data_IF_341177504290
#
_entry.id   IF_341177504290
#
_cell.length_a   1.000
_cell.length_b   1.000
_cell.length_c   1.000
_cell.angle_alpha   90.00
_cell.angle_beta   90.00
_cell.angle_gamma   90.00
#
_symmetry.space_group_name_H-M   'P 1'
#
loop_
_entity.id
_entity.type
_entity.pdbx_description
1 polymer ?
#
# COMPACT_ATOMS: atom_id res chain seq x y z
N UNK A 1 -17.67 -19.86 -10.03
CA UNK A 1 -18.21 -18.68 -10.15
C UNK A 1 -18.55 -18.65 -8.72
N UNK A 2 -18.15 -18.59 -7.51
CA UNK A 2 -18.31 -18.93 -6.34
C UNK A 2 -17.43 -17.67 -5.59
N UNK A 3 -16.80 -18.05 -6.23
CA UNK A 3 -15.27 -16.73 -5.49
C UNK A 3 -15.33 -15.52 -6.39
N UNK A 4 -15.72 -15.47 -7.76
CA UNK A 4 -16.23 -14.27 -8.46
C UNK A 4 -17.27 -13.25 -7.82
N UNK A 5 -18.36 -14.46 -7.21
CA UNK A 5 -19.30 -13.92 -7.09
C UNK A 5 -18.96 -13.31 -5.11
N UNK A 6 -18.35 -13.48 -4.34
CA UNK A 6 -17.47 -12.89 -3.44
C UNK A 6 -16.63 -12.02 -3.15
N UNK A 7 -16.04 -12.03 -4.68
CA UNK A 7 -14.92 -10.89 -4.89
C UNK A 7 -16.01 -9.76 -5.38
N UNK A 8 -16.87 -10.05 -5.85
CA UNK A 8 -17.98 -9.10 -6.29
C UNK A 8 -18.69 -8.03 -5.22
N UNK A 9 -19.43 -9.28 -4.06
CA UNK A 9 -19.71 -8.66 -2.80
C UNK A 9 -18.88 -7.94 -2.17
N UNK A 10 -17.23 -8.21 -2.05
CA UNK A 10 -16.36 -7.45 -1.32
C UNK A 10 -15.96 -6.23 -1.97
N UNK A 11 -16.29 -5.80 -3.18
CA UNK A 11 -15.74 -5.19 -3.62
C UNK A 11 -16.92 -3.85 -4.13
N UNK A 12 -18.28 -4.45 -3.56
CA UNK A 12 -19.31 -3.90 -3.71
C UNK A 12 -19.32 -2.61 -3.11
N UNK A 13 -18.68 -1.83 -2.26
CA UNK A 13 -18.83 -0.47 -1.49
C UNK A 13 -17.28 -0.28 -0.98
N UNK A 14 -17.13 1.24 -0.48
CA UNK A 14 -16.30 1.74 -0.08
C UNK A 14 -15.91 1.13 1.35
N UNK A 15 -16.94 0.99 1.69
CA UNK A 15 -16.96 0.18 3.45
C UNK A 15 -16.26 -1.01 3.61
N UNK A 16 -16.27 -2.07 2.59
CA UNK A 16 -16.07 -3.44 2.23
C UNK A 16 -14.76 -3.40 1.75
N UNK A 17 -14.62 -2.61 1.12
CA UNK A 17 -13.10 -2.17 0.57
C UNK A 17 -12.39 -1.98 1.69
N UNK A 18 -12.45 -0.37 2.27
CA UNK A 18 -11.79 0.02 3.48
C UNK A 18 -11.69 -1.41 4.68
N UNK A 19 -12.77 -2.46 4.89
CA UNK A 19 -12.50 -3.16 6.01
C UNK A 19 -11.31 -4.32 4.88
N UNK A 20 -11.42 -4.83 3.96
CA UNK A 20 -10.56 -5.59 3.34
C UNK A 20 -9.14 -5.29 3.51
N UNK A 21 -8.80 -3.68 3.24
CA UNK A 21 -7.72 -3.00 3.31
C UNK A 21 -6.81 -3.07 4.85
N UNK A 22 -7.83 -2.60 5.89
CA UNK A 22 -7.91 -2.74 7.30
C UNK A 22 -7.77 -4.15 7.50
N UNK A 23 -8.71 -5.51 7.31
CA UNK A 23 -8.02 -6.96 7.88
C UNK A 23 -6.88 -7.17 6.90
N UNK A 24 -6.21 -6.77 6.29
CA UNK A 24 -4.53 -6.78 5.36
C UNK A 24 -3.80 -6.23 6.56
N UNK A 25 -4.10 -5.25 6.66
CA UNK A 25 -3.45 -4.45 7.70
C UNK A 25 -2.99 -5.09 9.02
N UNK A 26 -3.89 -5.71 9.20
CA UNK A 26 -3.76 -6.42 10.75
C UNK A 26 -3.35 -7.79 10.38
N UNK A 27 -3.40 -8.40 9.49
CA UNK A 27 -2.86 -9.49 8.98
C UNK A 27 -1.45 -9.30 9.34
N UNK A 28 -1.28 -8.18 8.81
CA UNK A 28 0.71 -8.03 8.49
C UNK A 28 1.03 -7.74 9.33
N UNK A 29 0.04 -7.37 10.74
CA UNK A 29 0.49 -7.31 12.06
C UNK A 29 0.85 -8.61 13.25
N UNK A 30 0.44 -9.67 12.32
CA UNK A 30 0.37 -11.05 13.54
C UNK A 30 1.91 -11.46 13.61
N UNK A 31 1.99 -12.65 14.21
CA UNK A 31 3.26 -13.07 14.88
C UNK A 31 2.99 -13.82 13.57
N UNK A 32 4.97 -13.89 13.76
CA UNK A 32 5.15 -14.92 12.40
C UNK A 32 4.83 -16.23 12.67
N UNK A 33 4.11 -16.83 13.46
CA UNK A 33 3.52 -18.18 13.84
C UNK A 33 2.79 -18.34 12.47
N UNK A 34 2.04 -17.02 11.98
CA UNK A 34 1.31 -17.12 10.70
C UNK A 34 1.74 -15.92 9.80
N UNK A 35 2.84 -16.74 9.29
CA UNK A 35 4.02 -16.39 8.16
C UNK A 35 2.67 -16.67 6.62
N UNK A 36 2.47 -17.43 6.98
CA UNK A 36 1.79 -18.22 5.54
C UNK A 36 0.48 -17.18 5.62
N UNK A 37 -0.27 -16.60 6.01
CA UNK A 37 -1.04 -15.65 6.03
C UNK A 37 -0.89 -14.29 5.66
N UNK A 38 0.46 -14.16 6.01
CA UNK A 38 1.19 -12.43 5.33
C UNK A 38 1.54 -12.98 4.71
N UNK A 39 2.08 -13.94 3.70
CA UNK A 39 2.53 -14.24 2.51
C UNK A 39 0.92 -14.19 1.52
N UNK A 40 0.35 -14.80 2.00
CA UNK A 40 -0.93 -14.10 1.01
C UNK A 40 -1.53 -13.06 0.89
N UNK A 41 -1.73 -11.95 2.03
CA UNK A 41 -1.99 -10.65 2.01
C UNK A 41 -0.67 -10.12 0.90
N UNK A 42 0.50 -10.89 0.98
CA UNK A 42 1.55 -10.02 0.44
C UNK A 42 1.41 -10.03 -0.78
N UNK A 43 0.97 -11.41 -1.43
CA UNK A 43 1.12 -12.03 -2.51
C UNK A 43 -0.34 -11.01 -3.81
N UNK A 44 -1.63 -11.14 -2.64
CA UNK A 44 -2.53 -10.02 -3.29
C UNK A 44 -2.10 -9.16 -3.87
N UNK A 45 -1.55 -8.31 -2.87
CA UNK A 45 -0.81 -6.79 -3.01
C UNK A 45 -0.36 -6.77 -4.29
N UNK A 46 0.77 -7.81 -4.34
CA UNK A 46 1.64 -8.44 -5.83
C UNK A 46 1.24 -8.30 -6.39
N UNK A 47 -0.10 -9.25 -6.80
CA UNK A 47 -0.62 -8.97 -7.85
C UNK A 47 -1.82 -8.00 -8.63
N UNK A 48 -1.97 -7.29 -7.43
CA UNK A 48 -2.74 -6.21 -7.88
C UNK A 48 -1.58 -5.30 -8.69
N UNK A 49 -0.77 -5.04 -7.94
CA UNK A 49 0.19 -3.82 -8.13
C UNK A 49 0.63 -4.17 -9.21
N UNK A 50 1.49 -5.79 -9.34
CA UNK A 50 2.29 -6.19 -10.88
C UNK A 50 0.84 -6.02 -12.60
N UNK A 51 -0.40 -6.07 -11.72
CA UNK A 51 -0.88 -6.24 -13.11
C UNK A 51 -1.35 -7.44 -13.48
N UNK A 52 -0.97 -8.43 -12.86
CA UNK A 52 -1.37 -9.85 -13.11
C UNK A 52 -2.18 -10.44 -12.91
N UNK A 53 -3.34 -9.77 -12.10
CA UNK A 53 -4.98 -10.07 -11.92
C UNK A 53 -5.42 -9.91 -13.34
N UNK A 54 -6.34 -11.35 -13.58
CA UNK A 54 -7.05 -11.44 -14.26
C UNK A 54 -8.31 -10.32 -14.35
N UNK A 55 -8.55 -9.16 -13.36
CA UNK A 55 -9.42 -8.14 -13.78
C UNK A 55 -9.10 -7.15 -12.56
N UNK A 56 -8.81 -6.12 -12.70
CA UNK A 56 -8.54 -5.06 -12.31
C UNK A 56 -9.65 -4.35 -11.07
N UNK A 57 -9.24 -4.89 -9.70
CA UNK A 57 -10.59 -4.34 -8.77
C UNK A 57 -11.44 -2.99 -8.89
N UNK A 58 -11.94 -2.80 -9.22
CA UNK A 58 -12.63 -1.50 -9.25
C UNK A 58 -11.92 -0.44 -8.70
N UNK A 59 -11.80 -0.54 -7.28
CA UNK A 59 -10.74 0.72 -6.78
C UNK A 59 -9.74 1.44 -7.05
N UNK A 60 -8.86 0.36 -7.87
CA UNK A 60 -7.86 0.67 -8.30
C UNK A 60 -7.66 1.46 -10.01
N UNK A 61 -9.06 1.78 -10.04
CA UNK A 61 -9.26 2.99 -11.31
C UNK A 61 -9.44 3.94 -11.03
N UNK A 62 -8.57 4.54 -11.93
CA UNK A 62 -8.60 6.49 -11.47
C UNK A 62 -9.85 6.68 -10.87
N UNK A 63 -10.09 8.03 -10.10
CA UNK A 63 -11.61 8.65 -9.88
C UNK A 63 -12.22 9.05 -10.85
N UNK A 64 -13.42 9.04 -11.30
CA UNK A 64 -13.87 9.75 -12.30
C UNK A 64 -13.71 11.45 -11.85
N UNK A 65 -13.44 12.32 -13.19
CA UNK A 65 -13.08 13.19 -12.54
C UNK A 65 -14.59 13.99 -12.15
N UNK A 66 -15.05 14.67 -11.21
CA UNK A 66 -16.60 14.97 -10.69
C UNK A 66 -16.63 14.54 -9.68
N UNK A 67 -15.79 13.47 -8.52
CA UNK A 67 -16.36 12.75 -7.46
C UNK A 67 -15.30 13.61 -6.53
N UNK A 68 -14.50 14.79 -6.83
CA UNK A 68 -13.82 15.88 -5.64
C UNK A 68 -15.39 16.24 -4.76
N UNK A 69 -15.68 15.80 -3.31
CA UNK A 69 -16.56 16.59 -2.48
C UNK A 69 -16.60 18.09 -2.77
N UNK A 70 -18.34 18.07 -2.61
CA UNK A 70 -18.31 19.95 -2.60
C UNK A 70 -17.82 20.10 -1.30
N UNK A 71 -16.59 21.00 -1.11
CA UNK A 71 -16.43 21.91 -0.09
C UNK A 71 -16.32 23.48 -1.00
N UNK A 72 -17.37 23.54 -0.20
CA UNK A 72 -17.85 25.49 -0.59
C UNK A 72 -16.61 26.41 -0.78
N UNK A 73 -17.24 26.99 -1.82
CA UNK A 73 -16.77 28.38 -1.82
C UNK A 73 -16.68 28.81 -3.40
N UNK A 74 -18.03 29.15 -4.50
CA UNK A 74 -18.08 29.34 -5.19
C UNK A 74 -19.25 30.27 -5.98
N UNK A 75 -19.90 31.12 -6.27
CA UNK A 75 -20.79 31.61 -6.47
C UNK A 75 -21.49 30.99 -7.72
N UNK A 76 -22.71 30.41 -7.16
CA UNK A 76 -23.38 29.37 -8.14
C UNK A 76 -23.84 30.40 -9.28
N UNK A 77 -24.47 29.95 -10.02
CA UNK A 77 -24.57 30.52 -11.70
C UNK A 77 -25.78 29.29 -12.01
N UNK A 78 -27.51 30.43 -11.59
CA UNK A 78 -28.30 29.86 -11.18
C UNK A 78 -29.32 29.23 -12.81
N UNK A 79 -28.59 28.70 -13.44
CA UNK A 79 -29.19 28.31 -14.86
C UNK A 79 -29.02 26.97 -15.05
N UNK A 80 -28.23 25.80 -14.16
CA UNK A 80 -28.70 24.41 -14.28
C UNK A 80 -29.15 23.23 -13.07
N UNK A 81 -29.58 24.59 -12.49
CA UNK A 81 -30.74 23.62 -11.37
C UNK A 81 -31.86 23.01 -11.42
N UNK A 82 -32.44 23.23 -13.11
CA UNK A 82 -33.98 22.65 -13.16
C UNK A 82 -33.81 21.33 -14.02
N UNK A 83 -32.26 21.03 -14.90
CA UNK A 83 -32.40 19.52 -14.92
C UNK A 83 -31.53 18.51 -13.93
N UNK A 84 -31.20 19.44 -12.98
CA UNK A 84 -30.81 17.96 -11.85
C UNK A 84 -32.04 17.65 -10.78
N UNK A 85 -32.62 18.28 -10.72
CA UNK A 85 -34.26 17.85 -10.49
C UNK A 85 -35.15 16.94 -10.88
N UNK A 86 -34.81 16.68 -12.04
CA UNK A 86 -35.15 15.84 -12.74
C UNK A 86 -34.76 13.99 -12.31
N UNK A 87 -33.75 13.95 -12.29
CA UNK A 87 -33.24 13.26 -11.65
C UNK A 87 -33.56 12.29 -10.21
N UNK A 88 -34.33 10.82 -10.22
CA UNK A 88 -34.41 10.14 -8.72
C UNK A 88 -32.95 10.11 -8.39
N UNK A 89 -33.47 10.18 -6.87
CA UNK A 89 -32.44 9.78 -6.09
C UNK A 89 -31.40 8.09 -6.04
N UNK A 90 -32.63 7.66 -6.43
CA UNK A 90 -31.85 6.59 -6.98
C UNK A 90 -31.37 5.83 -8.29
N UNK A 91 -31.27 6.88 -8.82
CA UNK A 91 -30.37 7.22 -10.42
C UNK A 91 -29.41 7.45 -10.14
N UNK A 92 -29.06 8.49 -9.58
CA UNK A 92 -28.11 9.42 -8.71
C UNK A 92 -27.30 8.43 -7.85
N UNK A 93 -27.29 8.01 -7.31
CA UNK A 93 -27.01 6.57 -5.96
C UNK A 93 -26.89 5.49 -7.14
N UNK A 94 -27.42 4.93 -8.13
CA UNK A 94 -26.86 3.83 -8.54
C UNK A 94 -25.57 4.17 -9.68
N UNK A 95 -25.64 6.01 -10.21
CA UNK A 95 -24.49 5.85 -10.75
C UNK A 95 -23.40 6.59 -10.33
N UNK A 96 -23.56 7.08 -9.01
CA UNK A 96 -22.43 7.70 -7.97
C UNK A 96 -21.78 6.11 -7.34
N UNK A 97 -22.50 5.01 -6.98
CA UNK A 97 -22.15 4.02 -6.12
C UNK A 97 -20.04 3.77 -6.89
N UNK A 98 -20.05 3.56 -8.21
CA UNK A 98 -18.97 3.35 -8.78
C UNK A 98 -17.75 4.24 -9.08
N UNK A 99 -18.48 5.73 -8.41
CA UNK A 99 -18.05 6.64 -8.42
C UNK A 99 -17.15 6.81 -6.69
N UNK A 100 -17.72 6.05 -5.91
CA UNK A 100 -17.46 6.50 -4.15
C UNK A 100 -16.50 5.60 -4.61
N UNK A 101 -16.32 4.29 -5.08
CA UNK A 101 -15.43 2.78 -5.21
C UNK A 101 -13.70 3.53 -5.68
N UNK A 102 -13.77 3.91 -6.73
CA UNK A 102 -12.65 4.30 -7.56
C UNK A 102 -11.98 5.21 -6.83
N UNK A 103 -10.47 4.75 -6.17
CA UNK A 103 -9.15 5.27 -5.56
C UNK A 103 -8.53 5.71 -5.78
N UNK A 104 -8.26 4.57 -7.24
CA UNK A 104 -6.80 4.87 -7.79
C UNK A 104 -5.54 4.24 -7.76
N UNK A 105 -4.23 3.97 -8.45
CA UNK A 105 -3.91 2.90 -8.13
C UNK A 105 -2.97 3.45 -6.98
N UNK A 106 -2.55 4.12 -7.25
CA UNK A 106 -1.58 5.69 -6.00
C UNK A 106 -1.76 5.03 -4.60
N UNK A 107 -3.04 5.57 -4.18
CA UNK A 107 -4.06 5.27 -2.94
C UNK A 107 -3.38 3.32 -2.36
N UNK A 108 -3.61 2.46 -3.15
CA UNK A 108 -3.29 1.05 -3.02
C UNK A 108 -1.85 0.88 -2.71
N UNK A 109 -1.05 1.58 -3.43
CA UNK A 109 0.23 1.68 -3.29
C UNK A 109 1.16 2.07 -1.81
N UNK A 110 0.19 2.88 -1.34
CA UNK A 110 0.39 4.03 -0.40
C UNK A 110 -0.14 3.09 0.84
N UNK A 111 -1.38 2.44 0.86
CA UNK A 111 -1.81 1.61 1.98
C UNK A 111 -0.54 0.44 1.86
N UNK A 112 -0.17 -0.03 0.81
CA UNK A 112 0.57 -0.77 0.91
C UNK A 112 2.45 -0.88 1.29
N UNK A 113 2.53 0.28 1.53
CA UNK A 113 3.52 0.92 1.66
C UNK A 113 3.78 1.06 2.98
N UNK A 114 2.61 1.71 3.52
CA UNK A 114 2.25 1.52 5.24
C UNK A 114 2.11 0.56 5.98
N UNK A 115 1.32 -0.28 5.22
CA UNK A 115 0.89 -1.51 5.77
C UNK A 115 1.78 -2.75 5.94
N UNK A 116 2.77 -2.79 5.14
CA UNK A 116 3.69 -3.87 4.87
C UNK A 116 5.09 -3.35 5.42
N UNK A 117 5.40 -2.00 6.11
CA UNK A 117 6.88 -1.65 6.95
C UNK A 117 6.05 -2.17 8.13
N UNK A 118 5.08 -2.45 8.54
CA UNK A 118 4.86 -3.17 9.70
C UNK A 118 5.80 -4.52 10.10
N UNK A 119 5.80 -5.63 9.30
CA UNK A 119 6.57 -6.55 8.68
C UNK A 119 7.87 -6.67 9.33
N UNK A 120 8.82 -5.37 8.75
CA UNK A 120 9.82 -5.44 9.24
C UNK A 120 10.47 -4.59 10.89
N UNK A 121 9.31 -4.30 11.08
CA UNK A 121 9.35 -3.81 12.45
C UNK A 121 9.00 -4.37 13.94
N UNK A 122 7.90 -6.16 13.44
CA UNK A 122 7.79 -6.87 14.75
C UNK A 122 9.28 -7.42 15.05
N UNK A 123 8.84 -7.05 16.46
CA UNK A 123 9.88 -7.92 17.29
C UNK A 123 10.01 -9.50 16.89
N UNK A 124 10.56 -10.06 17.06
CA UNK A 124 10.54 -11.78 17.24
C UNK A 124 11.57 -11.90 18.26
N UNK A 125 10.99 -13.24 19.61
CA UNK A 125 11.72 -13.54 20.18
C UNK A 125 12.89 -14.23 20.19
N UNK A 126 13.41 -13.84 20.60
CA UNK A 126 15.23 -15.16 20.09
C UNK A 126 15.21 -16.40 20.86
N UNK A 127 13.88 -16.55 21.68
CA UNK A 127 13.95 -18.26 21.85
C UNK A 127 13.15 -19.21 21.09
N UNK A 128 13.09 -18.17 19.72
CA UNK A 128 12.34 -18.93 18.32
C UNK A 128 13.05 -18.63 17.13
N UNK A 129 13.73 -18.76 16.76
CA UNK A 129 15.41 -18.46 15.86
C UNK A 129 14.49 -18.68 14.64
N UNK A 130 13.07 -19.96 14.26
CA UNK A 130 12.61 -20.41 13.17
C UNK A 130 11.55 -19.09 12.89
N UNK A 131 11.02 -18.27 13.30
CA UNK A 131 10.22 -17.38 13.70
C UNK A 131 11.16 -16.51 13.01
N UNK A 132 12.24 -16.00 12.90
CA UNK A 132 13.43 -15.06 12.27
C UNK A 132 13.30 -15.36 10.96
N UNK A 133 13.92 -16.74 10.36
CA UNK A 133 13.62 -16.65 9.31
C UNK A 133 12.49 -16.65 8.60
N UNK A 134 11.16 -16.96 9.08
CA UNK A 134 10.29 -16.66 8.52
C UNK A 134 10.11 -15.07 8.66
N UNK A 135 9.96 -13.98 9.45
CA UNK A 135 10.39 -13.03 8.80
C UNK A 135 11.31 -12.32 8.00
N UNK A 136 12.45 -13.23 7.73
CA UNK A 136 13.21 -13.08 7.16
C UNK A 136 12.41 -13.20 5.40
N UNK A 137 12.14 -14.22 5.17
CA UNK A 137 11.55 -14.65 3.87
C UNK A 137 10.02 -13.66 3.64
N UNK A 138 9.49 -13.14 4.57
CA UNK A 138 8.33 -12.56 4.35
C UNK A 138 9.11 -10.64 3.83
N UNK A 139 9.66 -10.38 4.47
CA UNK A 139 10.43 -9.06 4.24
C UNK A 139 10.91 -9.07 3.18
N UNK A 140 11.96 -10.44 2.40
CA UNK A 140 11.95 -10.29 1.10
C UNK A 140 10.97 -10.24 -0.07
N UNK A 141 9.71 -10.63 0.24
CA UNK A 141 8.94 -10.38 -0.57
C UNK A 141 8.52 -9.07 -0.89
N UNK A 142 8.15 -8.63 0.57
CA UNK A 142 7.78 -7.17 0.54
C UNK A 142 8.95 -6.14 -0.36
N UNK A 143 10.04 -6.35 0.03
CA UNK A 143 10.88 -5.66 -0.24
C UNK A 143 11.26 -5.71 -2.17
N UNK A 144 10.83 -6.70 -2.85
CA UNK A 144 10.93 -7.28 -4.14
C UNK A 144 9.37 -6.10 -4.51
N UNK A 145 8.54 -6.12 -4.13
CA UNK A 145 7.12 -5.84 -4.85
C UNK A 145 7.64 -4.39 -4.69
N UNK A 146 8.86 -3.42 -3.05
CA UNK A 146 8.81 -1.98 -3.56
C UNK A 146 10.00 -2.10 -4.29
N UNK A 147 10.78 -2.91 -4.67
CA UNK A 147 12.17 -2.67 -5.89
C UNK A 147 11.20 -3.05 -7.56
N UNK A 148 10.02 -3.61 -7.19
CA UNK A 148 9.11 -3.21 -8.94
C UNK A 148 8.05 -1.94 -8.50
N UNK A 149 7.73 -1.74 -7.66
CA UNK A 149 7.03 -0.37 -7.47
C UNK A 149 8.46 0.89 -7.90
N UNK A 150 9.61 0.64 -7.75
CA UNK A 150 10.86 2.02 -7.81
C UNK A 150 10.75 1.42 -9.44
N UNK A 151 10.88 0.24 -10.21
CA UNK A 151 11.38 0.19 -11.47
C UNK A 151 10.16 0.18 -12.31
N UNK A 152 9.11 -0.31 -12.18
CA UNK A 152 8.25 -0.10 -12.97
C UNK A 152 7.18 0.14 -13.27
N UNK A 153 6.64 0.56 -11.82
CA UNK A 153 5.67 1.64 -11.68
C UNK A 153 5.62 3.02 -11.86
N UNK A 154 4.47 3.87 -12.29
CA UNK A 154 4.83 5.14 -12.57
C UNK A 154 3.87 5.82 -10.81
N UNK A 155 4.59 6.27 -10.20
CA UNK A 155 4.43 6.85 -8.70
C UNK A 155 4.10 8.21 -8.73
N UNK A 156 3.35 8.79 -7.72
CA UNK A 156 3.18 9.87 -7.60
C UNK A 156 4.17 10.74 -6.86
N UNK A 157 4.49 12.17 -6.48
CA UNK A 157 5.01 12.67 -5.66
C UNK A 157 5.52 12.45 -4.22
N UNK A 158 3.56 12.43 -3.74
CA UNK A 158 3.42 11.91 -2.01
C UNK A 158 3.86 10.19 -2.15
N UNK A 159 3.44 9.36 -3.19
CA UNK A 159 3.76 8.27 -2.97
C UNK A 159 5.14 7.88 -2.72
N UNK A 160 5.99 8.78 -3.64
CA UNK A 160 7.65 8.57 -3.61
C UNK A 160 8.10 8.76 -2.34
N UNK A 161 7.58 10.06 -1.49
CA UNK A 161 7.87 10.30 -0.27
C UNK A 161 7.67 9.10 0.66
N UNK A 162 6.71 9.13 0.52
CA UNK A 162 5.80 7.94 1.60
C UNK A 162 6.89 6.59 1.65
N UNK A 163 6.99 6.12 0.48
CA UNK A 163 7.77 5.02 0.29
C UNK A 163 9.84 5.00 0.83
N UNK A 164 10.07 6.41 0.33
CA UNK A 164 11.65 6.67 1.42
C UNK A 164 11.27 6.98 3.02
N UNK A 165 10.28 7.54 3.39
CA UNK A 165 10.25 7.82 4.72
C UNK A 165 10.18 6.13 5.16
N UNK A 166 9.43 5.61 4.75
CA UNK A 166 9.24 3.94 5.12
C UNK A 166 10.56 3.44 5.23
N UNK A 167 11.36 3.09 3.80
CA UNK A 167 12.48 2.76 3.92
C UNK A 167 13.61 3.36 4.69
N UNK A 168 13.56 4.80 4.98
CA UNK A 168 14.29 5.06 5.79
C UNK A 168 14.06 4.64 7.08
N UNK A 169 12.44 4.43 7.99
CA UNK A 169 12.48 4.28 9.12
C UNK A 169 12.59 3.02 9.19
N UNK A 170 12.78 2.22 8.97
CA UNK A 170 12.80 0.56 8.39
C UNK A 170 14.49 0.47 8.53
N UNK A 171 15.05 0.97 8.17
CA UNK A 171 16.64 1.16 7.90
C UNK A 171 17.28 1.25 9.24
N UNK A 172 16.66 2.32 9.93
CA UNK A 172 17.16 3.27 10.98
C UNK A 172 16.60 2.20 12.35
N UNK A 173 15.26 1.53 12.27
CA UNK A 173 15.08 0.71 13.55
C UNK A 173 15.70 -0.75 12.87
N UNK A 174 16.23 -1.55 11.72
CA UNK A 174 16.89 -2.49 11.73
C UNK A 174 18.34 -2.22 12.01
N UNK A 175 18.78 -0.83 11.69
CA UNK A 175 20.27 -1.17 12.37
C UNK A 175 20.83 -0.30 13.09
N UNK A 176 19.88 0.43 13.17
CA UNK A 176 21.16 1.08 14.84
C UNK A 176 19.94 0.36 16.05
N UNK A 177 19.97 -1.23 16.17
CA UNK A 177 19.65 -2.59 16.68
C UNK A 177 20.94 -2.64 17.85
N UNK A 178 20.69 -2.56 18.78
CA UNK A 178 22.08 -3.14 20.29
C UNK A 178 23.16 -4.21 18.86
N UNK A 179 24.49 -4.27 19.02
CA UNK A 179 25.20 -5.06 18.43
C UNK A 179 24.95 -6.35 18.95
N UNK A 180 24.82 -7.46 18.76
CA UNK A 180 24.13 -8.53 18.44
C UNK A 180 25.96 -9.35 18.40
N UNK A 181 26.12 -10.65 19.04
CA UNK A 181 27.92 -11.07 19.02
C UNK A 181 27.57 -11.91 17.29
N UNK A 182 26.42 -11.87 17.23
CA UNK A 182 26.51 -12.44 15.59
C UNK A 182 25.46 -11.82 14.82
N UNK A 183 25.79 -11.57 13.67
CA UNK A 183 25.51 -10.59 12.71
C UNK A 183 24.19 -11.73 12.21
N UNK A 184 23.86 -13.05 11.87
CA UNK A 184 23.21 -13.88 11.58
C UNK A 184 21.64 -14.20 12.45
N UNK A 185 21.99 -13.60 14.08
CA UNK A 185 21.18 -13.57 15.46
C UNK A 185 20.00 -12.13 15.29
N UNK A 186 20.41 -11.36 13.83
CA UNK A 186 19.01 -10.18 13.79
C UNK A 186 18.65 -10.19 12.29
N UNK A 187 17.54 -9.31 12.24
CA UNK A 187 16.73 -9.12 11.35
C UNK A 187 17.88 -8.46 10.56
N UNK A 188 18.54 -7.34 11.40
CA UNK A 188 19.17 -5.83 10.60
C UNK A 188 20.91 -7.02 9.35
N UNK A 189 21.41 -7.80 10.92
CA UNK A 189 22.57 -8.09 9.97
C UNK A 189 22.44 -9.28 8.56
N UNK A 190 21.32 -9.91 8.73
CA UNK A 190 20.97 -10.84 7.77
C UNK A 190 20.34 -9.79 6.53
N UNK A 191 19.55 -8.85 7.00
CA UNK A 191 18.55 -8.07 5.62
C UNK A 191 19.34 -6.25 5.49
N UNK A 192 20.24 -5.96 5.97
CA UNK A 192 21.08 -4.43 5.77
C UNK A 192 21.27 -4.60 4.46
N UNK A 193 22.31 -5.12 3.83
CA UNK A 193 22.60 -5.04 2.66
C UNK A 193 21.66 -4.61 1.62
N UNK A 194 20.46 -5.75 1.24
CA UNK A 194 19.51 -5.95 0.78
C UNK A 194 18.73 -4.33 0.84
N UNK A 195 18.50 -3.74 2.01
CA UNK A 195 17.55 -2.86 2.42
C UNK A 195 18.17 -1.57 1.72
N UNK A 196 19.95 -1.88 2.50
CA UNK A 196 20.15 -0.26 2.06
C UNK A 196 20.44 0.21 0.75
N UNK A 197 20.92 -1.19 -0.43
CA UNK A 197 20.74 -1.32 -1.87
C UNK A 197 19.54 -0.26 -2.28
N UNK A 198 18.39 -1.19 -1.38
CA UNK A 198 17.06 -0.40 -2.40
C UNK A 198 16.68 1.16 -1.91
N UNK A 199 16.78 1.03 -0.62
CA UNK A 199 17.07 2.77 -0.24
C UNK A 199 17.77 3.48 -1.08
N UNK A 200 18.91 3.18 -1.47
CA UNK A 200 20.17 3.97 -2.64
C UNK A 200 19.45 4.44 -3.63
N UNK A 201 18.81 3.36 -4.41
CA UNK A 201 18.01 3.01 -5.47
C UNK A 201 16.76 3.82 -6.03
N UNK A 202 16.01 3.40 -4.45
CA UNK A 202 14.97 4.26 -4.99
C UNK A 202 15.08 5.79 -4.69
N UNK A 203 15.85 6.37 -4.01
CA UNK A 203 16.38 7.36 -3.63
C UNK A 203 16.91 8.41 -5.37
N UNK A 204 17.35 7.92 -5.80
CA UNK A 204 18.33 7.95 -6.83
C UNK A 204 16.96 8.27 -8.22
N UNK A 205 16.17 7.17 -8.03
CA UNK A 205 15.28 7.09 -8.65
C UNK A 205 14.10 8.21 -8.99
N UNK A 206 14.22 8.17 -7.40
CA UNK A 206 12.85 9.46 -6.57
C UNK A 206 13.16 11.28 -7.39
N UNK A 207 14.93 11.00 -7.07
CA UNK A 207 14.52 12.35 -7.58
C UNK A 207 15.11 12.53 -9.01
N UNK A 208 15.28 11.38 -9.84
CA UNK A 208 15.28 11.50 -11.36
C UNK A 208 13.49 11.92 -12.16
N UNK A 209 12.79 11.33 -11.14
CA UNK A 209 11.26 11.41 -11.82
C UNK A 209 10.44 12.60 -11.14
N UNK A 210 10.33 13.05 -9.54
CA UNK A 210 10.23 13.97 -8.78
C UNK A 210 10.84 14.51 -8.11
N UNK A 211 10.60 16.28 -8.32
CA UNK A 211 11.02 16.86 -7.16
C UNK A 211 11.14 16.29 -5.83
N UNK A 212 11.82 15.82 -4.77
CA UNK A 212 11.96 15.71 -3.69
C UNK A 212 12.39 16.62 -2.54
N UNK A 213 11.89 16.62 -1.55
CA UNK A 213 12.43 18.12 -0.66
C UNK A 213 13.78 17.08 0.02
N UNK A 214 14.82 17.97 0.00
CA UNK A 214 15.80 17.83 0.86
C UNK A 214 15.32 17.17 2.93
N UNK A 215 14.29 18.09 3.02
CA UNK A 215 13.76 17.66 4.43
C UNK A 215 14.00 16.37 4.79
N UNK A 216 13.69 15.08 4.16
CA UNK A 216 13.36 13.68 4.30
C UNK A 216 14.83 13.20 4.75
N UNK A 217 16.21 13.99 4.78
CA UNK A 217 17.28 13.59 5.53
C UNK A 217 18.05 13.91 6.80
N UNK A 218 17.19 15.12 7.15
CA UNK A 218 17.26 15.84 8.03
C UNK A 218 17.23 15.17 9.27
#
# INVERSE_FOLDING_TARGET
EDGMMVRDIFFSSRENINFIHELFRQALCLSFRYAAIMKTVIFTYKDWIQMNAPEMPPFMLEPLEGGASPRDDGPVTQENNQQRRMRNESYLGAVNKDIHIRAGLQNVLQIFITSAANVFLLEVSPDYPRLLDEQVEVCKHVLNIYRYMVMNTRMEQKTWEQLLVVLLHVTSQTLCGRPTTHKEDSLGGRFASALFQTLIVSWIKANLSVAISGELWD
#
